data_IF_708459019756
#
_entry.id   IF_708459019756
#
_cell.length_a   1.000
_cell.length_b   1.000
_cell.length_c   1.000
_cell.angle_alpha   90.00
_cell.angle_beta   90.00
_cell.angle_gamma   90.00
#
_symmetry.space_group_name_H-M   'P 1'
#
loop_
_entity.id
_entity.type
_entity.pdbx_description
1 polymer ?
#
# COMPACT_ATOMS: atom_id res chain seq x y z
N UNK A 1 24.50 -1.06 35.64
CA UNK A 1 25.31 -0.87 34.61
C UNK A 1 24.83 -2.57 33.76
N UNK A 2 23.54 -2.23 32.63
CA UNK A 2 23.36 -3.45 32.35
C UNK A 2 22.20 -2.77 31.36
N UNK A 3 23.08 -2.29 29.58
CA UNK A 3 22.48 -2.14 28.67
C UNK A 3 22.00 -2.87 27.77
N UNK A 4 21.03 -3.33 27.51
CA UNK A 4 20.46 -4.28 26.84
C UNK A 4 20.17 -3.63 25.39
N UNK A 5 20.74 -4.56 24.47
CA UNK A 5 21.25 -3.95 23.04
C UNK A 5 19.25 -4.65 22.53
N UNK A 6 18.64 -3.90 21.64
CA UNK A 6 17.80 -4.48 20.90
C UNK A 6 18.30 -4.84 19.63
N UNK A 7 17.90 -6.29 19.15
CA UNK A 7 18.06 -6.98 18.23
C UNK A 7 17.24 -6.15 17.04
N UNK A 8 17.72 -5.65 15.93
CA UNK A 8 17.19 -5.67 14.74
C UNK A 8 16.95 -7.05 13.88
N UNK A 9 15.84 -7.14 13.21
CA UNK A 9 15.10 -8.30 12.34
C UNK A 9 14.94 -7.49 11.92
N UNK A 10 15.56 -7.64 10.23
CA UNK A 10 15.63 -7.06 8.94
C UNK A 10 14.06 -7.62 8.33
N UNK A 11 13.66 -6.40 8.47
CA UNK A 11 12.45 -6.28 7.24
C UNK A 11 12.71 -5.80 5.81
N UNK A 12 13.14 -6.32 4.47
CA UNK A 12 13.39 -5.37 3.64
C UNK A 12 12.50 -5.56 2.82
N UNK A 13 11.35 -5.16 3.61
CA UNK A 13 10.14 -4.94 3.29
C UNK A 13 10.24 -2.97 2.61
N UNK A 14 10.99 -2.21 2.98
CA UNK A 14 10.84 -0.50 2.96
C UNK A 14 11.78 -0.18 1.90
N UNK A 15 12.27 -0.98 0.56
CA UNK A 15 13.05 -0.61 -0.21
C UNK A 15 12.20 -1.11 -1.31
N UNK A 16 11.49 -1.56 -1.74
CA UNK A 16 10.22 -1.88 -2.71
C UNK A 16 9.44 -0.46 -2.59
N UNK A 17 9.09 0.34 -1.63
CA UNK A 17 7.87 1.05 -1.36
C UNK A 17 7.98 2.36 -1.93
N UNK A 18 9.44 2.70 -1.46
CA UNK A 18 10.25 4.02 -2.11
C UNK A 18 10.97 3.90 -3.89
N UNK A 19 10.68 3.42 -4.57
CA UNK A 19 11.55 2.99 -5.92
C UNK A 19 10.11 2.95 -6.52
N UNK A 20 8.75 2.00 -5.67
CA UNK A 20 7.55 2.93 -6.45
C UNK A 20 6.58 3.36 -6.39
N UNK A 21 6.88 4.28 -5.95
CA UNK A 21 6.42 5.44 -5.38
C UNK A 21 6.63 6.43 -6.14
N UNK A 22 7.64 6.54 -6.23
CA UNK A 22 8.23 7.86 -7.74
C UNK A 22 7.47 7.42 -8.87
N UNK A 23 7.46 5.63 -9.16
CA UNK A 23 7.26 5.12 -10.52
C UNK A 23 5.87 5.41 -10.71
N UNK A 24 4.94 5.64 -9.45
CA UNK A 24 3.72 5.27 -9.73
C UNK A 24 3.11 7.12 -9.64
N UNK A 25 4.01 7.96 -9.07
CA UNK A 25 3.87 9.55 -9.23
C UNK A 25 3.98 9.70 -10.73
N UNK A 26 5.09 9.03 -11.62
CA UNK A 26 5.25 9.51 -13.05
C UNK A 26 4.11 8.98 -13.63
N UNK A 27 4.07 7.88 -13.64
CA UNK A 27 2.71 7.24 -13.94
C UNK A 27 1.52 8.04 -13.94
N UNK A 28 1.02 8.41 -12.60
CA UNK A 28 -0.17 9.48 -12.47
C UNK A 28 0.09 10.86 -13.11
N UNK A 29 1.44 11.26 -13.30
CA UNK A 29 1.56 12.32 -14.17
C UNK A 29 1.46 12.67 -15.58
N UNK A 30 1.91 11.53 -16.23
CA UNK A 30 1.94 11.20 -17.31
C UNK A 30 0.63 11.03 -17.81
N UNK A 31 -0.41 9.91 -17.14
CA UNK A 31 -2.04 9.91 -17.54
C UNK A 31 -3.05 10.49 -17.22
N UNK A 32 -2.64 11.56 -17.08
CA UNK A 32 -3.45 12.93 -16.69
C UNK A 32 -4.00 13.61 -18.10
N UNK A 33 -3.04 12.99 -18.84
CA UNK A 33 -3.80 14.25 -20.04
C UNK A 33 -4.13 12.90 -21.27
N UNK A 34 -5.63 12.74 -21.54
CA UNK A 34 -6.34 11.83 -22.39
C UNK A 34 -7.04 10.93 -22.71
N UNK A 35 -8.13 10.23 -21.93
CA UNK A 35 -8.73 9.32 -22.11
C UNK A 35 -9.47 8.69 -20.13
N UNK A 36 -9.79 9.33 -19.88
CA UNK A 36 -9.54 9.19 -18.14
C UNK A 36 -11.28 7.95 -18.00
N UNK A 37 -11.88 7.00 -19.36
CA UNK A 37 -12.61 6.62 -19.49
C UNK A 37 -12.16 5.11 -19.78
N UNK A 38 -10.78 4.68 -19.39
CA UNK A 38 -10.87 3.31 -20.42
C UNK A 38 -10.06 2.49 -19.44
N UNK A 39 -9.46 2.90 -18.17
CA UNK A 39 -8.86 2.43 -17.20
C UNK A 39 -8.87 2.38 -15.36
N UNK A 40 -9.39 1.87 -15.27
CA UNK A 40 -10.35 1.68 -14.00
C UNK A 40 -10.17 0.22 -13.45
N UNK A 41 -9.69 0.38 -12.33
CA UNK A 41 -9.82 -0.90 -11.06
C UNK A 41 -11.22 -1.00 -10.80
N UNK A 42 -12.40 -1.97 -11.36
CA UNK A 42 -13.51 -2.04 -11.42
C UNK A 42 -14.20 -2.83 -9.51
N UNK A 43 -13.53 -3.61 -8.98
CA UNK A 43 -13.40 -4.25 -7.68
C UNK A 43 -11.95 -4.67 -7.26
N UNK A 44 -12.05 -4.82 -5.97
CA UNK A 44 -11.03 -5.12 -5.16
C UNK A 44 -11.79 -6.55 -3.82
N UNK A 45 -11.06 -7.56 -3.93
CA UNK A 45 -11.57 -8.33 -2.80
C UNK A 45 -10.33 -8.98 -2.01
N UNK A 46 -10.60 -9.13 -0.92
CA UNK A 46 -9.86 -9.61 0.08
C UNK A 46 -10.34 -10.74 0.03
N UNK A 47 -9.33 -12.21 0.10
CA UNK A 47 -9.63 -13.11 0.18
C UNK A 47 -9.00 -13.96 1.61
N UNK A 48 -9.27 -14.97 2.49
CA UNK A 48 -8.33 -15.46 3.74
C UNK A 48 -7.39 -16.76 2.70
N UNK A 49 -6.80 -17.62 3.17
CA UNK A 49 -5.28 -18.59 2.53
C UNK A 49 -6.76 -19.56 2.27
N UNK A 50 -8.10 -19.92 2.64
CA UNK A 50 -8.61 -20.32 2.43
C UNK A 50 -9.55 -20.18 1.32
N UNK A 51 -9.33 -19.22 0.63
CA UNK A 51 -10.18 -18.70 -0.25
C UNK A 51 -11.38 -18.37 -0.57
N UNK A 52 -11.59 -17.63 1.08
CA UNK A 52 -13.46 -16.92 1.50
C UNK A 52 -12.69 -15.87 1.33
N UNK A 53 -13.90 -15.01 0.68
CA UNK A 53 -14.38 -14.05 0.41
C UNK A 53 -14.27 -12.90 1.64
N UNK A 54 -13.23 -12.47 1.94
CA UNK A 54 -13.63 -11.59 3.81
C UNK A 54 -13.73 -10.16 3.45
N UNK A 55 -13.34 -9.11 2.43
CA UNK A 55 -14.49 -8.08 1.78
C UNK A 55 -14.38 -7.83 0.46
N UNK A 56 -15.15 -7.21 0.01
CA UNK A 56 -15.47 -6.87 -1.07
C UNK A 56 -15.91 -5.69 -1.28
N UNK A 57 -14.95 -4.63 -2.32
CA UNK A 57 -15.33 -3.29 -2.65
C UNK A 57 -15.58 -2.98 -3.62
N UNK A 58 -16.55 -2.70 -4.33
CA UNK A 58 -16.92 -2.30 -5.67
C UNK A 58 -16.81 -0.74 -5.58
N UNK A 59 -16.04 -0.49 -6.67
CA UNK A 59 -15.31 0.31 -7.32
C UNK A 59 -15.77 1.49 -8.22
N UNK A 60 -16.47 0.91 -9.29
CA UNK A 60 -17.43 1.08 -10.07
C UNK A 60 -18.97 0.70 -9.95
N UNK A 61 -19.44 1.87 -11.17
CA UNK A 61 -21.04 1.11 -11.00
C UNK A 61 -21.48 -0.26 -11.65
N UNK A 62 -20.60 -0.73 -12.60
CA UNK A 62 -20.17 -1.84 -12.98
C UNK A 62 -20.38 -3.18 -11.70
N UNK A 63 -21.13 -4.18 -11.44
CA UNK A 63 -20.99 -5.10 -10.69
C UNK A 63 -19.87 -6.17 -11.07
N UNK A 64 -19.36 -6.14 -10.02
CA UNK A 64 -18.34 -7.26 -10.35
C UNK A 64 -18.46 -8.78 -9.95
N UNK A 65 -18.85 -10.02 -9.95
CA UNK A 65 -19.90 -10.92 -9.78
C UNK A 65 -18.60 -11.74 -9.06
N UNK A 66 -18.87 -12.52 -7.60
CA UNK A 66 -18.09 -13.13 -6.64
C UNK A 66 -17.52 -14.45 -7.04
N UNK A 67 -18.29 -14.74 -8.33
CA UNK A 67 -17.65 -16.05 -8.70
C UNK A 67 -16.12 -15.98 -9.77
N UNK A 68 -15.50 -14.86 -9.86
CA UNK A 68 -14.31 -14.31 -10.34
C UNK A 68 -13.30 -14.94 -9.10
N UNK A 69 -13.78 -14.61 -7.96
CA UNK A 69 -13.21 -15.29 -6.77
C UNK A 69 -13.09 -17.08 -6.71
N UNK A 70 -14.03 -17.24 -6.76
CA UNK A 70 -14.42 -18.99 -7.33
C UNK A 70 -13.56 -19.64 -8.04
N UNK A 71 -13.16 -18.73 -9.44
CA UNK A 71 -12.42 -19.30 -11.16
C UNK A 71 -11.38 -18.71 -10.00
N UNK A 72 -11.16 -17.46 -9.26
CA UNK A 72 -9.63 -17.65 -9.02
C UNK A 72 -8.80 -18.41 -7.71
N UNK A 73 -9.67 -19.21 -7.02
CA UNK A 73 -9.36 -20.40 -6.01
C UNK A 73 -8.98 -21.44 -7.07
N UNK A 74 -9.95 -21.62 -7.51
CA UNK A 74 -9.90 -23.24 -9.05
C UNK A 74 -8.72 -23.02 -9.17
N UNK A 75 -8.02 -21.58 -9.92
CA UNK A 75 -6.80 -21.60 -10.17
C UNK A 75 -5.44 -21.74 -9.33
N UNK A 76 -5.79 -21.06 -8.04
CA UNK A 76 -4.43 -21.50 -7.48
C UNK A 76 -4.19 -22.64 -6.50
N UNK A 77 -5.62 -23.53 -6.50
CA UNK A 77 -5.50 -25.03 -6.29
C UNK A 77 -4.92 -25.68 -7.85
N UNK A 78 -5.31 -25.42 -8.65
CA UNK A 78 -4.37 -25.86 -10.62
C UNK A 78 -3.32 -25.96 -10.43
N UNK A 79 -2.73 -24.79 -9.79
CA UNK A 79 -1.13 -24.21 -9.85
C UNK A 79 -0.36 -24.96 -8.39
N UNK A 80 -0.67 -25.74 -7.77
CA UNK A 80 -0.39 -26.34 -6.43
C UNK A 80 -0.61 -25.77 -5.48
N UNK A 81 -1.80 -24.94 -4.96
CA UNK A 81 -2.53 -24.62 -3.97
C UNK A 81 -1.73 -23.50 -2.92
N UNK A 82 -0.96 -22.98 -3.39
CA UNK A 82 0.37 -21.82 -2.70
C UNK A 82 -0.26 -20.59 -3.62
N UNK A 83 -0.93 -19.49 -2.78
CA UNK A 83 -0.91 -18.38 -3.43
C UNK A 83 0.01 -17.18 -3.76
N UNK A 84 1.30 -17.70 -2.37
CA UNK A 84 2.76 -16.70 -2.75
C UNK A 84 3.34 -17.26 -4.19
N UNK A 85 3.11 -18.71 -4.96
CA UNK A 85 3.70 -18.60 -6.39
C UNK A 85 2.86 -18.25 -7.56
N UNK A 86 2.31 -17.67 -7.12
CA UNK A 86 0.95 -17.45 -8.25
C UNK A 86 1.61 -15.86 -9.06
N UNK A 87 1.09 -16.07 -10.31
CA UNK A 87 1.82 -14.67 -10.91
C UNK A 87 0.70 -13.62 -10.32
N UNK A 88 1.65 -12.22 -10.42
CA UNK A 88 0.60 -11.09 -9.75
C UNK A 88 -0.09 -10.72 -10.96
N UNK A 89 -0.71 -11.38 -12.08
CA UNK A 89 -1.38 -10.72 -13.27
C UNK A 89 -1.60 -12.09 -13.83
N UNK A 90 -3.00 -12.28 -13.60
CA UNK A 90 -3.88 -13.25 -14.14
C UNK A 90 -4.67 -13.09 -15.23
N UNK A 91 -4.78 -13.26 -16.48
CA UNK A 91 -6.34 -13.14 -17.75
C UNK A 91 -7.52 -14.51 -17.29
N UNK A 92 -8.32 -13.83 -16.54
CA UNK A 92 -9.51 -14.94 -16.49
C UNK A 92 -10.16 -14.61 -17.78
N UNK A 93 -11.61 -15.74 -17.72
CA UNK A 93 -12.04 -15.66 -19.28
C UNK A 93 -13.26 -14.06 -18.86
N UNK A 94 -13.05 -13.38 -18.16
CA UNK A 94 -14.23 -12.26 -18.09
C UNK A 94 -13.25 -10.87 -17.77
N UNK A 95 -12.13 -11.03 -16.81
CA UNK A 95 -11.54 -9.70 -16.24
C UNK A 95 -9.76 -10.39 -16.46
N UNK A 96 -9.22 -9.60 -16.34
CA UNK A 96 -7.71 -9.38 -15.67
C UNK A 96 -7.89 -9.18 -14.64
N UNK A 97 -7.05 -9.91 -13.37
CA UNK A 97 -6.81 -10.16 -11.97
C UNK A 97 -5.45 -9.48 -11.90
N UNK A 98 -5.56 -8.64 -10.68
CA UNK A 98 -3.93 -8.83 -9.84
C UNK A 98 -4.11 -8.93 -8.60
N UNK A 99 -2.99 -9.49 -8.28
CA UNK A 99 -2.46 -10.59 -7.39
C UNK A 99 -1.77 -9.89 -6.72
N UNK A 100 -2.17 -9.96 -5.15
CA UNK A 100 -0.92 -9.85 -4.32
C UNK A 100 -1.34 -10.61 -2.54
N UNK A 101 -0.26 -11.67 -2.69
CA UNK A 101 -0.33 -12.10 -1.21
C UNK A 101 0.52 -11.54 -0.14
N UNK A 102 0.00 -11.69 1.27
CA UNK A 102 0.54 -11.06 2.32
C UNK A 102 -0.10 -11.08 3.53
N UNK A 103 0.90 -11.68 4.08
CA UNK A 103 0.68 -12.24 5.59
C UNK A 103 -0.98 -13.02 5.76
N UNK A 104 -1.01 -14.08 4.93
CA UNK A 104 -2.01 -15.33 4.90
C UNK A 104 -3.54 -14.24 4.47
N UNK A 105 -2.90 -13.18 3.80
CA UNK A 105 -3.98 -11.82 2.89
C UNK A 105 -4.19 -11.98 1.50
N UNK A 106 -5.15 -12.43 0.33
CA UNK A 106 -4.95 -12.01 -0.74
C UNK A 106 -5.90 -10.81 -1.10
N UNK A 107 -4.77 -9.83 -1.40
CA UNK A 107 -5.39 -9.05 -2.26
C UNK A 107 -5.85 -9.52 -4.03
N UNK A 108 -6.66 -9.27 -4.04
CA UNK A 108 -7.17 -9.18 -5.59
C UNK A 108 -7.74 -8.05 -6.19
N UNK A 109 -7.49 -7.36 -7.15
CA UNK A 109 -8.05 -6.60 -7.95
C UNK A 109 -8.72 -7.04 -9.42
N UNK A 110 -9.87 -6.61 -10.40
CA UNK A 110 -10.16 -6.71 -11.27
C UNK A 110 -10.40 -5.52 -12.04
N UNK A 111 -10.19 -5.94 -13.49
CA UNK A 111 -10.47 -5.24 -14.49
C UNK A 111 -10.94 -5.93 -15.51
N UNK A 112 -12.13 -5.47 -16.50
CA UNK A 112 -11.82 -5.72 -17.46
C UNK A 112 -11.59 -5.10 -18.83
N UNK A 113 -10.99 -3.78 -18.82
CA UNK A 113 -10.41 -3.26 -19.20
C UNK A 113 -8.57 -2.82 -19.24
N UNK A 114 -8.02 -2.61 -20.34
CA UNK A 114 -6.61 -3.05 -20.60
C UNK A 114 -5.71 -1.65 -19.41
N UNK A 115 -5.65 -1.95 -18.71
CA UNK A 115 -4.45 -1.08 -18.42
C UNK A 115 -3.09 -1.37 -17.94
N UNK A 116 -1.93 -0.23 -17.53
CA UNK A 116 -0.86 -0.69 -17.28
C UNK A 116 -0.43 -1.66 -16.02
N UNK A 117 -0.59 -3.01 -16.16
CA UNK A 117 -0.24 -4.06 -14.82
C UNK A 117 0.89 -3.46 -13.50
N UNK A 118 1.68 -2.64 -14.34
CA UNK A 118 2.35 -2.51 -12.90
C UNK A 118 1.22 -1.37 -11.60
N UNK A 119 0.43 -0.71 -12.25
CA UNK A 119 -0.40 0.46 -11.60
C UNK A 119 -1.57 -0.42 -11.10
N UNK A 120 -1.81 -1.80 -11.00
CA UNK A 120 -2.97 -2.46 -10.52
C UNK A 120 -1.86 -3.10 -9.14
N UNK A 121 -0.79 -3.61 -9.05
CA UNK A 121 0.38 -4.59 -8.66
C UNK A 121 0.53 -3.51 -7.24
N UNK A 122 1.34 -2.15 -7.94
CA UNK A 122 1.52 -1.38 -6.85
C UNK A 122 0.99 -0.91 -6.07
N UNK A 123 -0.42 -0.49 -6.56
CA UNK A 123 -1.61 -0.18 -5.96
C UNK A 123 -2.45 -1.07 -4.80
N UNK A 124 -1.95 -2.54 -4.89
CA UNK A 124 -2.53 -3.71 -3.96
C UNK A 124 -1.25 -3.61 -3.03
N UNK A 125 -0.29 -3.20 -3.17
CA UNK A 125 0.91 -2.95 -2.05
C UNK A 125 1.13 -2.26 -1.35
N UNK A 126 0.38 -0.58 -1.83
CA UNK A 126 0.48 0.57 -1.38
C UNK A 126 -0.95 0.26 -0.28
N UNK A 127 -1.90 -0.54 -0.92
CA UNK A 127 -3.06 -0.78 0.47
C UNK A 127 -2.83 -1.86 1.13
N UNK A 128 -2.18 -3.01 1.09
CA UNK A 128 -1.23 -3.73 1.96
C UNK A 128 -0.57 -3.08 2.73
N UNK A 129 0.72 -2.56 2.57
CA UNK A 129 1.38 -1.62 3.54
C UNK A 129 0.68 -0.14 4.16
N UNK A 130 -0.33 0.22 3.90
CA UNK A 130 -1.05 1.37 4.45
C UNK A 130 -2.04 0.34 5.38
N UNK A 131 -2.62 -0.70 5.24
CA UNK A 131 -3.24 -1.49 6.62
C UNK A 131 -2.43 -2.13 7.17
N UNK A 132 -1.33 -2.58 7.26
CA UNK A 132 -0.41 -2.98 8.06
C UNK A 132 0.06 -1.77 9.26
N UNK A 133 -0.32 -0.55 8.52
CA UNK A 133 0.57 0.43 9.13
C UNK A 133 -0.45 0.82 10.21
N UNK A 134 -1.95 0.78 9.88
CA UNK A 134 -2.81 1.00 10.24
C UNK A 134 -3.63 0.20 11.66
N UNK A 135 -3.54 -1.17 11.20
CA UNK A 135 -3.64 -2.43 12.26
C UNK A 135 -3.05 -2.81 12.86
N UNK A 136 -1.11 -2.37 12.74
CA UNK A 136 -0.09 -3.45 13.12
C UNK A 136 0.26 -4.71 12.84
N UNK A 137 -0.29 -4.74 11.66
CA UNK A 137 -0.31 -5.97 10.97
C UNK A 137 -0.99 -6.51 10.17
N UNK A 138 -1.11 -7.62 9.35
CA UNK A 138 -2.29 -8.32 8.96
C UNK A 138 -2.79 -9.67 8.92
N UNK A 139 -3.68 -9.79 9.22
CA UNK A 139 -4.02 -10.69 9.35
C UNK A 139 -5.90 -10.98 9.52
N UNK A 140 -7.28 -12.39 9.05
CA UNK A 140 -7.86 -12.43 8.68
C UNK A 140 -8.95 -11.44 10.09
N UNK A 141 -8.80 -11.26 11.54
CA UNK A 141 -9.39 -11.32 12.24
C UNK A 141 -9.15 -9.51 12.20
N UNK A 142 -8.07 -9.31 12.52
CA UNK A 142 -7.84 -7.81 12.37
C UNK A 142 -8.74 -6.80 10.85
N UNK A 143 -8.81 -7.46 9.35
CA UNK A 143 -9.57 -7.05 9.05
C UNK A 143 -10.96 -7.36 9.27
N UNK A 144 -11.42 -8.38 9.78
CA UNK A 144 -12.79 -8.64 10.59
C UNK A 144 -13.42 -7.81 11.41
N UNK A 145 -12.68 -6.94 12.25
CA UNK A 145 -12.60 -5.79 13.52
C UNK A 145 -12.64 -5.29 13.33
N UNK A 146 -11.74 -4.22 12.32
CA UNK A 146 -11.62 -3.60 11.74
C UNK A 146 -12.38 -2.65 10.57
N UNK A 147 -13.76 -3.80 9.79
CA UNK A 147 -13.73 -3.09 8.67
C UNK A 147 -14.12 -2.28 8.41
N UNK A 148 -15.15 -1.03 8.93
CA UNK A 148 -15.00 0.34 8.81
C UNK A 148 -14.22 0.68 8.13
N UNK A 149 -12.90 0.55 9.42
CA UNK A 149 -12.03 1.93 8.90
C UNK A 149 -11.26 1.18 7.40
N UNK A 150 -11.14 -0.20 7.16
CA UNK A 150 -10.75 -0.84 5.57
C UNK A 150 -11.58 0.00 4.60
N UNK A 151 -12.96 0.15 4.81
CA UNK A 151 -13.68 0.34 3.85
C UNK A 151 -13.65 2.38 4.02
N UNK A 152 -13.15 2.64 4.96
CA UNK A 152 -12.67 3.98 4.97
C UNK A 152 -11.43 4.33 4.49
N UNK A 153 -10.78 3.44 4.38
CA UNK A 153 -9.09 3.49 3.91
C UNK A 153 -9.73 3.44 2.54
N UNK A 154 -10.38 2.48 2.02
CA UNK A 154 -10.16 1.93 0.30
C UNK A 154 -11.12 2.69 -0.29
N UNK A 155 -12.04 4.09 0.41
CA UNK A 155 -12.40 4.93 -0.31
C UNK A 155 -12.00 6.06 -0.55
N UNK A 156 -10.89 6.32 0.67
CA UNK A 156 -10.26 7.32 0.16
C UNK A 156 -8.81 7.54 -0.53
N UNK A 157 -8.26 5.76 -0.42
CA UNK A 157 -7.05 5.72 -1.43
C UNK A 157 -7.60 5.49 -2.59
N UNK A 158 -9.12 5.39 -3.37
CA UNK A 158 -9.06 5.58 -4.66
C UNK A 158 -10.42 6.17 -4.86
N UNK A 159 -10.23 6.69 -6.11
CA UNK A 159 -11.65 7.08 -6.15
C UNK A 159 -11.89 6.78 -7.78
N UNK A 160 -13.56 5.82 -7.36
CA UNK A 160 -13.68 5.39 -9.26
C UNK A 160 -13.04 4.73 -9.93
N UNK A 161 -11.98 3.55 -9.25
CA UNK A 161 -11.19 3.47 -10.27
C UNK A 161 -9.88 3.39 -10.08
N UNK A 162 -9.44 4.52 -9.95
CA UNK A 162 -8.15 5.78 -9.45
C UNK A 162 -7.57 5.33 -8.21
N UNK A 163 -6.31 5.17 -8.46
CA UNK A 163 -5.60 5.67 -7.02
C UNK A 163 -5.58 6.90 -6.89
N UNK A 164 -6.14 7.37 -5.97
CA UNK A 164 -5.84 8.75 -5.22
C UNK A 164 -4.90 9.37 -4.56
N UNK A 165 -5.47 8.80 -2.89
CA UNK A 165 -4.53 9.36 -1.56
C UNK A 165 -3.98 8.13 -1.22
N UNK A 166 -2.58 7.40 -1.28
CA UNK A 166 -1.95 6.93 -1.08
C UNK A 166 -0.65 7.04 0.03
N UNK A 167 -0.58 8.34 0.27
CA UNK A 167 0.19 9.04 1.58
C UNK A 167 0.17 8.32 2.82
N UNK A 168 0.44 7.65 3.67
CA UNK A 168 0.04 7.31 4.89
C UNK A 168 -0.49 8.52 5.99
N UNK A 169 0.48 9.92 5.76
CA UNK A 169 0.63 10.40 6.34
C UNK A 169 -0.76 11.71 6.73
N UNK A 170 -0.96 11.77 4.68
CA UNK A 170 -2.48 12.16 4.89
C UNK A 170 -3.56 11.07 4.99
N UNK A 171 -3.22 9.72 5.00
CA UNK A 171 -4.79 8.90 5.33
C UNK A 171 -4.74 9.61 6.69
N UNK A 172 -3.80 9.19 8.07
CA UNK A 172 -4.10 9.35 9.26
C UNK A 172 -4.89 10.81 9.68
N UNK A 173 -4.36 11.48 8.95
CA UNK A 173 -4.91 12.82 8.70
C UNK A 173 -6.82 13.02 8.53
N UNK A 174 -7.35 12.27 7.56
CA UNK A 174 -8.27 12.01 7.26
C UNK A 174 -9.24 11.19 7.84
N UNK A 175 -8.77 9.80 8.23
CA UNK A 175 -9.05 8.65 8.81
C UNK A 175 -8.32 8.51 10.23
N UNK A 176 -9.01 8.32 11.15
CA UNK A 176 -7.95 7.90 12.23
C UNK A 176 -7.68 6.70 12.60
N UNK A 177 -6.64 6.20 12.93
CA UNK A 177 -6.22 4.80 13.24
C UNK A 177 -7.04 4.27 14.77
N UNK A 178 -7.31 2.77 14.74
CA UNK A 178 -8.13 2.35 15.58
C UNK A 178 -7.11 2.37 17.15
N UNK A 179 -7.03 3.63 17.88
CA UNK A 179 -6.64 3.43 19.28
C UNK A 179 -7.42 3.05 19.96
N UNK A 180 -6.93 1.80 20.89
CA UNK A 180 -7.59 1.69 22.09
C UNK A 180 -8.06 2.51 23.15
N UNK A 181 -7.82 4.05 23.10
CA UNK A 181 -8.50 4.94 23.98
C UNK A 181 -9.43 5.49 23.21
N UNK A 182 -9.54 5.60 21.57
CA UNK A 182 -10.34 5.69 20.88
C UNK A 182 -11.80 4.82 20.90
N UNK A 183 -11.80 3.50 21.13
CA UNK A 183 -12.33 2.64 20.94
C UNK A 183 -13.47 2.56 22.70
N UNK A 184 -12.79 3.14 23.97
CA UNK A 184 -13.18 3.58 24.57
C UNK A 184 -13.75 4.82 24.64
N UNK A 185 -13.51 5.74 24.42
CA UNK A 185 -14.13 7.08 23.97
C UNK A 185 -15.03 7.32 23.55
N UNK A 186 -15.14 6.49 22.21
CA UNK A 186 -16.63 5.96 21.25
C UNK A 186 -17.44 5.85 21.93
N UNK A 187 -17.72 4.63 23.30
CA UNK A 187 -18.54 3.86 23.70
C UNK A 187 -19.05 4.62 25.37
N UNK A 188 -18.03 6.19 25.22
CA UNK A 188 -18.56 7.04 26.39
C UNK A 188 -19.30 7.90 26.13
N UNK A 189 -18.84 8.54 24.48
CA UNK A 189 -19.18 9.97 24.47
C UNK A 189 -20.60 9.47 23.32
N UNK A 190 -20.87 8.43 22.43
CA UNK A 190 -21.46 8.08 21.70
C UNK A 190 -21.27 8.80 19.89
N UNK A 191 -19.99 9.07 20.05
CA UNK A 191 -19.43 9.41 18.51
C UNK A 191 -18.86 8.55 18.14
N UNK A 192 -19.46 7.70 16.81
CA UNK A 192 -18.56 6.56 15.70
C UNK A 192 -18.03 7.20 14.69
N UNK A 193 -17.89 8.29 14.69
CA UNK A 193 -16.91 8.95 13.00
C UNK A 193 -15.79 8.87 13.41
N UNK A 194 -15.10 8.35 12.96
CA UNK A 194 -13.19 8.30 12.65
C UNK A 194 -12.82 8.81 11.54
N UNK A 195 -13.66 9.55 10.39
CA UNK A 195 -13.64 10.64 9.40
C UNK A 195 -13.12 11.46 10.20
N UNK A 196 -12.25 12.50 9.70
CA UNK A 196 -12.11 13.94 10.08
C UNK A 196 -13.25 14.98 8.90
N UNK A 197 -13.57 15.78 10.31
CA UNK A 197 -14.26 16.85 9.57
C UNK A 197 -13.82 18.41 8.93
N UNK A 198 -12.24 17.97 9.15
CA UNK A 198 -10.98 18.83 8.65
C UNK A 198 -10.42 18.68 7.29
N UNK A 199 -10.49 18.75 6.14
CA UNK A 199 -9.41 17.88 5.12
C UNK A 199 -7.72 18.45 6.04
N UNK A 200 -6.94 17.81 5.44
CA UNK A 200 -5.77 17.68 5.68
C UNK A 200 -5.17 19.10 5.11
N UNK A 201 -4.14 20.02 5.60
CA UNK A 201 -3.30 20.76 5.03
C UNK A 201 -2.49 20.58 4.10
N UNK A 202 -1.91 19.37 3.97
CA UNK A 202 -1.30 18.36 3.03
C UNK A 202 -1.95 18.17 1.69
N UNK A 203 -3.24 18.37 1.63
CA UNK A 203 -3.86 17.59 0.66
C UNK A 203 -4.05 18.99 -0.66
N UNK A 204 -3.06 20.33 -0.17
CA UNK A 204 -3.47 21.51 -1.56
C UNK A 204 -1.89 21.71 -1.51
N UNK A 205 -1.12 20.78 -0.66
CA UNK A 205 0.63 20.80 -1.23
C UNK A 205 0.82 19.74 -2.67
N UNK A 206 1.98 20.67 -2.84
CA UNK A 206 2.42 19.51 -3.80
C UNK A 206 3.49 18.73 -3.44
N UNK A 207 3.91 18.89 -2.22
CA UNK A 207 4.72 17.83 -1.44
C UNK A 207 3.64 17.06 -0.26
N UNK A 208 2.81 15.91 -0.63
CA UNK A 208 2.02 15.40 0.26
C UNK A 208 2.66 14.18 0.93
N UNK A 209 4.25 14.26 0.84
CA UNK A 209 4.45 13.20 1.58
C UNK A 209 4.50 13.47 3.29
N UNK A 210 4.71 15.34 3.06
CA UNK A 210 5.21 16.11 4.07
C UNK A 210 3.76 16.96 5.37
N UNK A 211 4.21 16.36 6.61
CA UNK A 211 2.89 17.26 7.37
C UNK A 211 3.26 19.06 7.33
N UNK A 212 2.65 19.89 7.52
CA UNK A 212 3.09 20.98 7.20
C UNK A 212 3.34 21.67 8.62
N UNK A 213 4.61 22.67 8.84
CA UNK A 213 4.90 23.44 10.28
C UNK A 213 5.02 22.63 11.09
N UNK A 214 5.45 21.36 11.21
CA UNK A 214 6.30 20.13 12.40
C UNK A 214 7.43 21.26 13.18
N UNK A 215 7.28 21.37 14.13
CA UNK A 215 8.09 22.08 15.13
C UNK A 215 8.56 21.03 15.95
N UNK A 216 9.81 21.00 16.33
CA UNK A 216 10.62 20.14 17.27
C UNK A 216 11.07 20.84 18.14
N UNK A 217 11.80 20.54 19.11
CA UNK A 217 13.03 20.73 20.26
C UNK A 217 14.26 21.19 20.05
N UNK A 218 14.48 19.76 19.10
CA UNK A 218 15.90 19.85 18.10
C UNK A 218 16.00 19.76 16.52
N UNK A 219 16.30 20.56 15.70
CA UNK A 219 16.20 20.00 14.36
C UNK A 219 17.54 18.90 13.92
N UNK A 220 17.59 17.49 14.27
CA UNK A 220 18.67 16.96 13.94
C UNK A 220 18.07 15.95 12.29
N UNK A 221 18.99 15.37 12.10
CA UNK A 221 18.98 14.57 10.39
C UNK A 221 20.09 13.43 10.56
N UNK A 222 19.52 12.32 10.63
CA UNK A 222 20.43 11.37 10.90
C UNK A 222 20.17 10.71 9.14
N UNK A 223 21.38 10.86 8.72
CA UNK A 223 21.77 9.78 7.57
C UNK A 223 22.28 8.24 7.76
N UNK A 224 21.39 7.10 7.19
CA UNK A 224 22.01 5.66 6.96
C UNK A 224 22.63 5.67 5.83
N UNK A 225 23.99 5.51 5.20
CA UNK A 225 23.74 4.62 4.18
C UNK A 225 24.02 3.32 3.66
N UNK A 226 22.88 2.70 2.92
CA UNK A 226 23.32 1.50 3.23
C UNK A 226 23.67 0.97 1.49
N UNK A 227 24.66 0.26 1.39
CA UNK A 227 25.22 -0.07 0.36
C UNK A 227 24.58 -1.78 0.06
N UNK A 228 23.89 -1.86 -1.28
CA UNK A 228 24.15 -3.46 -1.35
C UNK A 228 24.59 -3.52 -2.56
N UNK A 229 25.49 -4.96 -2.31
CA UNK A 229 25.78 -5.54 -3.64
C UNK A 229 25.46 -6.38 -4.66
N UNK A 230 25.48 -6.64 -5.86
CA UNK A 230 24.55 -7.65 -6.30
C UNK A 230 25.57 -8.41 -7.02
N UNK A 231 26.07 -9.59 -6.85
CA UNK A 231 27.27 -10.28 -7.20
C UNK A 231 26.47 -11.72 -8.12
N UNK A 232 26.72 -11.76 -9.63
CA UNK A 232 27.00 -13.38 -10.05
C UNK A 232 28.06 -13.90 -10.29
N UNK A 233 28.56 -14.66 -9.62
CA UNK A 233 29.69 -15.57 -9.92
C UNK A 233 29.23 -16.38 -10.51
N UNK A 234 29.86 -16.84 -11.87
CA UNK A 234 29.27 -18.15 -12.73
C UNK A 234 31.21 -18.30 -13.23
N UNK A 235 31.14 -20.06 -13.15
CA UNK A 235 32.41 -20.62 -13.42
C UNK A 235 33.31 -20.02 -14.60
N UNK A 236 32.61 -19.54 -15.21
CA UNK A 236 33.18 -19.11 -17.13
C UNK A 236 32.95 -17.35 -16.85
N UNK A 237 32.47 -16.70 -16.18
CA UNK A 237 32.57 -15.51 -15.93
C UNK A 237 31.58 -14.79 -14.77
N UNK A 238 32.85 -14.27 -14.32
CA UNK A 238 32.27 -13.46 -13.06
C UNK A 238 31.50 -11.90 -14.00
N UNK A 239 30.72 -11.89 -13.51
CA UNK A 239 29.87 -10.14 -13.54
C UNK A 239 29.24 -9.72 -12.34
N UNK A 240 29.78 -8.42 -11.65
CA UNK A 240 29.59 -7.74 -10.74
C UNK A 240 28.69 -7.04 -10.94
N UNK A 241 27.46 -6.55 -10.68
CA UNK A 241 26.50 -5.67 -10.60
C UNK A 241 26.31 -4.83 -9.43
N UNK A 242 27.05 -3.83 -9.39
CA UNK A 242 26.75 -3.19 -8.17
C UNK A 242 25.52 -2.16 -8.49
N UNK A 243 24.36 -2.44 -7.42
CA UNK A 243 23.33 -1.44 -7.30
C UNK A 243 23.29 -0.88 -5.96
N UNK A 244 24.07 0.25 -6.13
CA UNK A 244 24.21 1.15 -5.23
C UNK A 244 22.88 2.10 -4.88
N UNK A 245 22.13 1.50 -3.77
CA UNK A 245 21.14 2.34 -3.53
C UNK A 245 20.74 2.90 -2.20
N UNK A 246 21.35 4.17 -2.54
CA UNK A 246 21.51 5.09 -1.31
C UNK A 246 19.86 5.56 -0.93
N UNK A 247 19.28 4.57 0.26
CA UNK A 247 18.32 4.71 1.00
C UNK A 247 18.58 6.32 1.89
N UNK A 248 18.17 7.28 1.44
CA UNK A 248 17.58 8.41 2.90
C UNK A 248 16.96 7.88 3.86
N UNK A 249 16.75 7.23 4.43
CA UNK A 249 16.13 7.36 6.41
C UNK A 249 16.85 8.54 6.73
N UNK A 250 15.78 9.34 6.58
CA UNK A 250 15.99 11.13 7.26
C UNK A 250 15.04 10.74 7.84
N UNK A 251 15.16 10.43 9.79
CA UNK A 251 14.45 11.00 10.74
C UNK A 251 14.24 12.72 10.50
N UNK A 252 13.58 13.57 10.03
CA UNK A 252 13.36 14.94 9.70
C UNK A 252 12.64 15.49 10.26
N UNK A 253 13.45 16.18 11.51
CA UNK A 253 12.27 17.27 12.26
C UNK A 253 11.72 18.42 11.69
N UNK A 254 12.71 19.03 10.90
CA UNK A 254 12.17 20.41 9.78
C UNK A 254 13.52 20.11 8.51
N UNK A 255 12.49 20.87 7.70
CA UNK A 255 13.21 20.72 6.16
C UNK A 255 12.62 22.32 5.95
N UNK A 256 13.37 23.70 6.26
CA UNK A 256 12.76 24.66 4.74
C UNK A 256 13.55 25.04 4.52
N UNK A 257 14.81 24.09 3.86
CA UNK A 257 15.76 25.09 3.32
C UNK A 257 16.35 23.25 1.88
N UNK A 258 16.31 22.48 2.05
CA UNK A 258 16.94 21.46 1.12
C UNK A 258 15.80 21.82 -0.89
N UNK A 259 16.42 22.41 -1.29
CA UNK A 259 15.91 22.34 -2.29
C UNK A 259 17.55 22.80 -3.35
N UNK A 260 17.88 22.12 -2.51
CA UNK A 260 19.59 22.77 -3.15
C UNK A 260 20.90 21.55 -3.46
N UNK A 261 20.31 20.42 -2.57
CA UNK A 261 21.34 18.74 -2.47
C UNK A 261 20.67 17.68 -3.88
N UNK A 262 19.96 18.17 -4.83
CA UNK A 262 19.05 17.17 -5.81
C UNK A 262 20.10 18.08 -7.27
#
# INVERSE_FOLDING_TARGET
MSTASPSLLHSSAPLLSLSLSLSLFLLLHDFRDRNRRLKMLQCIFFLSDSGEVMLEKQMTGHRVDRSICAWFWDYVLSQGGDPSKILPVIASPTHYLFQLFRDGIIFLACTQVEMPPLMGIEFLCRVADVLTDYLGGLNEDLIKDNFIIVYELLDEMMDNGFPLTTEPNILREMITPPNIVSKMLSVVTGKISNVSTRLPDATASCIPWRKTNMKHASNEVYVNLVEEMDAVFSRFFSRVHLLCIILFYAYILDFQHMLLII
#
